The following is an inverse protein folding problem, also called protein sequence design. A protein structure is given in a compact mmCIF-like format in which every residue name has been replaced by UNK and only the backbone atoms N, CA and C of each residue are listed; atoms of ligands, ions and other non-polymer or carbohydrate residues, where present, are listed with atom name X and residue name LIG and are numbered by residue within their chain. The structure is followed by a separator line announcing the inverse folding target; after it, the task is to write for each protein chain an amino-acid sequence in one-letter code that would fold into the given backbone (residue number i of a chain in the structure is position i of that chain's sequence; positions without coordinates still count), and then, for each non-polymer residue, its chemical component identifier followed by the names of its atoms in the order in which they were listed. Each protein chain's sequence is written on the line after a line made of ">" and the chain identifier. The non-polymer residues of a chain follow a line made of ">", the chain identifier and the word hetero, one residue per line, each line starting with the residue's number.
data_IF_720606279210
#
_entry.id   IF_720606279210
#
_cell.length_a   1.000
_cell.length_b   1.000
_cell.length_c   1.000
_cell.angle_alpha   90.00
_cell.angle_beta   90.00
_cell.angle_gamma   90.00
#
_symmetry.space_group_name_H-M   'P 1'
#
loop_
_entity.id
_entity.type
_entity.pdbx_description
1 polymer ?
#
# COMPACT_ATOMS: atom_id res chain seq x y z
N UNK A 1 -8.65 -1.90 -4.46
CA UNK A 1 -8.34 -0.88 -3.74
C UNK A 1 -9.37 -0.79 -2.75
N UNK A 2 -10.75 -0.70 -3.02
CA UNK A 2 -11.87 -0.73 -2.20
C UNK A 2 -12.06 -1.33 -1.40
N UNK A 3 -11.92 -2.69 -1.37
CA UNK A 3 -12.34 -3.68 -0.71
C UNK A 3 -10.92 -3.82 0.48
N UNK A 4 -9.65 -3.30 0.91
CA UNK A 4 -9.12 -3.36 1.40
C UNK A 4 -9.24 -1.91 2.41
N UNK A 5 -9.51 -1.16 1.87
CA UNK A 5 -10.24 0.34 2.53
C UNK A 5 -11.27 0.20 3.76
N UNK A 6 -12.27 -0.55 3.23
CA UNK A 6 -13.51 -1.18 3.75
C UNK A 6 -13.19 -1.98 4.73
N UNK A 7 -12.11 -3.16 4.39
CA UNK A 7 -11.52 -3.96 5.60
C UNK A 7 -10.79 -2.76 6.74
N UNK A 8 -9.86 -2.20 6.33
CA UNK A 8 -9.57 -1.52 7.38
C UNK A 8 -10.21 -0.28 7.82
N UNK A 9 -11.74 -0.32 7.73
CA UNK A 9 -12.49 0.71 8.01
C UNK A 9 -13.48 -0.21 9.09
N UNK A 10 -13.53 -1.15 8.82
CA UNK A 10 -14.36 -2.99 9.44
C UNK A 10 -13.15 -3.00 11.06
N UNK A 11 -12.42 -2.92 10.71
CA UNK A 11 -11.02 -3.05 11.80
C UNK A 11 -10.82 -1.63 12.65
N UNK A 12 -11.75 -0.70 12.39
CA UNK A 12 -11.49 0.62 13.00
C UNK A 12 -10.07 1.51 13.03
N UNK A 13 -9.41 1.29 11.47
CA UNK A 13 -7.99 2.05 11.53
C UNK A 13 -8.76 2.97 11.18
N UNK A 14 -7.88 4.54 11.82
CA UNK A 14 -8.21 5.75 11.74
C UNK A 14 -7.40 6.26 10.69
N UNK A 15 -7.42 7.66 10.07
CA UNK A 15 -6.97 8.75 9.46
C UNK A 15 -6.08 7.51 8.11
N UNK A 16 -6.89 6.98 7.54
CA UNK A 16 -6.47 6.42 6.24
C UNK A 16 -5.99 7.39 4.58
N UNK A 17 -5.20 6.96 4.50
CA UNK A 17 -4.74 7.76 3.43
C UNK A 17 -4.06 6.97 1.91
N UNK A 18 -4.85 6.64 0.97
CA UNK A 18 -4.31 5.96 0.11
C UNK A 18 -3.51 6.47 -1.39
N UNK A 19 -2.77 6.15 -1.49
CA UNK A 19 -1.68 6.87 -2.84
C UNK A 19 -1.90 5.71 -4.02
N UNK A 20 -1.70 5.72 -4.82
CA UNK A 20 -2.25 5.03 -6.33
C UNK A 20 -0.99 5.65 -6.99
N UNK A 21 0.56 4.72 -6.77
CA UNK A 21 1.51 4.81 -7.44
C UNK A 21 1.55 4.54 -8.92
N UNK A 22 0.38 4.00 -9.46
CA UNK A 22 0.29 3.73 -11.15
C UNK A 22 0.75 2.29 -11.13
N UNK A 23 1.09 1.94 -12.10
CA UNK A 23 1.84 0.54 -12.83
C UNK A 23 3.19 0.95 -12.95
N UNK A 24 4.71 0.01 -12.89
CA UNK A 24 5.57 0.05 -12.83
C UNK A 24 5.76 -1.52 -13.05
N UNK A 25 7.50 -1.02 -14.01
CA UNK A 25 8.35 -2.97 -14.94
C UNK A 25 8.72 -2.96 -13.35
N UNK A 26 8.48 -4.37 -12.64
CA UNK A 26 9.36 -5.23 -12.06
C UNK A 26 11.05 -5.10 -12.06
N UNK A 27 12.19 -5.04 -11.29
CA UNK A 27 13.50 -5.42 -11.09
C UNK A 27 13.20 -6.98 -11.89
N UNK A 28 12.96 -7.58 -11.47
CA UNK A 28 12.52 -9.51 -11.73
C UNK A 28 11.41 -9.78 -11.46
N UNK A 29 10.80 -11.03 -12.12
CA UNK A 29 9.66 -11.41 -12.50
C UNK A 29 9.24 -11.74 -11.07
N UNK A 30 7.99 -11.93 -10.76
CA UNK A 30 7.47 -12.38 -9.37
C UNK A 30 6.14 -12.88 -9.43
N UNK A 31 5.93 -14.39 -9.17
CA UNK A 31 4.66 -15.18 -9.68
C UNK A 31 4.19 -15.10 -10.91
N UNK A 32 5.34 -14.70 -11.63
CA UNK A 32 5.29 -14.59 -13.67
C UNK A 32 4.78 -13.19 -13.84
N UNK A 33 4.85 -12.36 -12.97
CA UNK A 33 4.42 -11.26 -13.43
C UNK A 33 5.70 -10.39 -13.82
N UNK A 34 5.60 -9.27 -14.79
CA UNK A 34 7.14 -8.20 -14.93
C UNK A 34 6.72 -6.82 -14.05
N UNK A 35 5.56 -7.16 -14.34
CA UNK A 35 4.56 -5.72 -14.17
C UNK A 35 3.91 -5.45 -12.93
N UNK A 36 3.63 -4.44 -12.26
CA UNK A 36 2.69 -4.20 -11.09
C UNK A 36 1.84 -2.98 -10.79
N UNK A 37 1.29 -3.00 -10.03
CA UNK A 37 0.42 -1.65 -9.72
C UNK A 37 0.46 -1.67 -8.44
N UNK A 38 1.43 -0.14 -7.68
CA UNK A 38 1.81 -0.25 -6.53
C UNK A 38 0.45 1.00 -5.83
N UNK A 39 0.26 0.58 -4.72
CA UNK A 39 -0.74 0.79 -3.64
C UNK A 39 -0.04 1.12 -2.34
N UNK A 40 -0.26 2.27 -1.97
CA UNK A 40 0.51 2.41 -0.65
C UNK A 40 -0.75 2.85 0.18
N UNK A 41 -0.79 2.07 1.36
CA UNK A 41 -2.18 2.62 2.55
C UNK A 41 -1.02 2.91 3.50
N UNK A 42 -1.72 4.68 4.11
CA UNK A 42 -1.16 4.51 5.58
C UNK A 42 -2.35 4.85 6.68
N UNK A 43 -2.20 4.43 7.65
CA UNK A 43 -3.70 4.52 8.53
C UNK A 43 -2.96 4.29 9.98
N UNK A 44 -3.50 4.41 10.91
CA UNK A 44 -3.22 4.58 12.52
C UNK A 44 -4.21 3.00 12.61
N UNK A 45 -3.52 2.34 12.96
CA UNK A 45 -4.68 0.73 13.68
C UNK A 45 -3.63 0.33 14.97
N UNK A 46 -4.33 -0.33 15.55
CA UNK A 46 -3.46 -0.90 16.32
C UNK A 46 -2.59 -2.61 16.09
N UNK A 47 -1.70 -2.96 16.64
CA UNK A 47 -0.98 -3.78 15.60
C UNK A 47 -1.61 -5.48 15.61
N UNK A 48 -2.42 -5.89 16.35
CA UNK A 48 -3.46 -6.78 16.41
C UNK A 48 -4.15 -6.82 14.75
N UNK A 49 -4.45 -5.51 14.35
CA UNK A 49 -5.29 -5.66 13.17
C UNK A 49 -4.71 -6.14 11.36
N UNK A 50 -3.50 -5.48 12.09
CA UNK A 50 -2.43 -5.78 10.50
C UNK A 50 -2.37 -7.43 10.34
N UNK A 51 -2.12 -7.99 11.28
CA UNK A 51 -2.33 -10.09 11.14
C UNK A 51 -2.97 -10.43 10.38
N UNK A 52 -4.87 -9.65 10.41
CA UNK A 52 -6.02 -10.38 9.74
C UNK A 52 -5.87 -9.30 8.12
N UNK A 53 -5.35 -8.25 7.89
CA UNK A 53 -5.11 -7.36 6.46
C UNK A 53 -4.42 -8.40 5.54
N UNK A 54 -2.83 -8.53 6.85
CA UNK A 54 -1.91 -9.58 6.06
C UNK A 54 -2.10 -11.17 5.49
N UNK A 55 -3.09 -11.32 6.00
CA UNK A 55 -3.32 -12.60 6.06
C UNK A 55 -4.63 -12.90 4.95
N UNK A 56 -5.60 -11.57 4.72
CA UNK A 56 -6.27 -11.23 3.05
C UNK A 56 -5.74 -11.15 2.21
N UNK A 57 -4.42 -10.41 2.32
CA UNK A 57 -3.94 -10.06 1.18
C UNK A 57 -2.79 -11.45 0.62
N UNK A 58 -3.02 -12.16 1.77
CA UNK A 58 -1.98 -13.62 1.06
C UNK A 58 -3.00 -14.00 0.66
N UNK A 59 -4.03 -13.85 1.06
CA UNK A 59 -5.28 -15.15 0.30
C UNK A 59 -5.59 -15.06 -0.96
N UNK A 60 -5.30 -13.43 -1.35
CA UNK A 60 -5.88 -12.99 -2.71
C UNK A 60 -4.97 -13.44 -3.83
N UNK A 61 -5.19 -13.81 -5.16
CA UNK A 61 -4.40 -13.69 -5.65
C UNK A 61 -4.14 -13.08 -6.85
N UNK A 62 -4.57 -11.47 -6.48
CA UNK A 62 -4.30 -10.50 -7.22
C UNK A 62 -2.94 -9.69 -6.56
N UNK A 63 -2.89 -9.99 -5.20
CA UNK A 63 -1.49 -9.29 -4.63
C UNK A 63 -0.64 -10.49 -4.66
N UNK A 64 0.50 -9.70 -5.75
CA UNK A 64 1.73 -10.79 -5.52
C UNK A 64 3.07 -10.39 -4.67
N UNK A 65 3.04 -9.57 -3.91
CA UNK A 65 3.61 -8.85 -2.55
C UNK A 65 3.07 -7.60 -2.17
N UNK A 66 2.94 -7.53 -0.26
CA UNK A 66 2.89 -7.21 0.28
C UNK A 66 3.92 -6.60 1.62
N UNK A 67 3.89 -5.45 2.27
CA UNK A 67 4.98 -5.12 3.04
C UNK A 67 4.08 -3.98 4.05
N UNK A 68 4.16 -4.23 5.04
CA UNK A 68 4.15 -3.44 6.19
C UNK A 68 5.07 -3.16 7.48
N UNK A 69 4.97 -1.91 7.42
CA UNK A 69 5.88 -1.35 7.73
C UNK A 69 5.43 -0.44 9.39
N UNK A 70 5.99 -0.47 10.30
CA UNK A 70 5.60 0.38 11.48
C UNK A 70 6.56 2.08 11.41
N UNK A 71 5.36 2.73 11.76
CA UNK A 71 6.08 4.17 11.04
C UNK A 71 5.87 4.52 12.88
N UNK A 72 7.63 5.50 12.95
CA UNK A 72 7.57 6.07 14.53
C UNK A 72 6.91 7.88 14.20
N UNK A 73 7.31 8.21 13.04
CA UNK A 73 7.06 9.49 13.17
C UNK A 73 5.89 9.68 12.02
N UNK A 74 4.79 10.45 12.32
CA UNK A 74 3.78 10.63 10.75
C UNK A 74 4.94 10.96 9.24
N UNK A 75 4.16 10.56 8.13
CA UNK A 75 5.03 10.79 6.92
C UNK A 75 5.13 12.64 7.33
N UNK A 76 5.87 13.30 7.30
CA UNK A 76 6.07 14.57 6.60
C UNK A 76 5.69 14.58 5.70
N UNK A 77 4.61 15.17 4.77
CA UNK A 77 3.90 15.56 3.83
C UNK A 77 5.23 15.91 2.85
N UNK A 78 5.35 14.95 1.73
CA UNK A 78 6.11 15.30 0.48
C UNK A 78 5.62 16.13 -0.17
N UNK A 79 6.26 17.13 0.01
CA UNK A 79 6.23 18.57 -0.77
C UNK A 79 6.37 18.17 -2.28
N UNK A 80 4.81 18.71 -3.02
CA UNK A 80 4.57 18.64 -4.07
C UNK A 80 5.65 17.87 -5.04
N UNK A 81 5.00 17.50 -6.12
CA UNK A 81 5.81 16.77 -7.68
C UNK A 81 6.73 18.10 -8.04
N UNK A 82 8.20 18.22 -7.82
CA UNK A 82 9.02 19.01 -8.64
C UNK A 82 8.57 18.11 -9.89
N UNK A 83 8.48 18.70 -10.87
CA UNK A 83 8.07 18.32 -12.41
C UNK A 83 9.60 18.56 -13.07
N UNK A 84 9.75 17.70 -13.41
CA UNK A 84 11.41 17.48 -14.10
C UNK A 84 10.78 18.10 -15.56
N UNK A 85 11.22 19.13 -15.79
CA UNK A 85 11.27 19.91 -16.88
C UNK A 85 12.61 18.99 -17.66
N UNK A 86 12.64 18.48 -18.37
CA UNK A 86 13.58 17.36 -19.02
C UNK A 86 14.25 18.98 -20.36
N UNK A 87 15.03 19.46 -19.79
CA UNK A 87 15.71 20.77 -21.12
C UNK A 87 16.55 20.09 -22.49
#
# INVERSE_FOLDING_TARGET
>A
IAKYQDLLQEYGAQEIQIQHRGKRRLAYEIQRCREGTYVQMNYKAPGTHVAQIERAMRLSEEVIRYLTLTQEAPVAAIPEPVEVEES
#
